data_IF_814993339524
#
_entry.id   IF_814993339524
#
_cell.length_a   1.000
_cell.length_b   1.000
_cell.length_c   1.000
_cell.angle_alpha   90.00
_cell.angle_beta   90.00
_cell.angle_gamma   90.00
#
_symmetry.space_group_name_H-M   'P 1'
#
loop_
_entity.id
_entity.type
_entity.pdbx_description
1 polymer ?
#
# COMPACT_ATOMS: atom_id res chain seq x y z
N UNK A 1 17.61 -33.67 -28.51
CA UNK A 1 16.40 -32.11 -28.24
C UNK A 1 14.88 -32.68 -27.58
N UNK A 2 15.01 -33.57 -26.32
CA UNK A 2 13.18 -34.11 -26.68
C UNK A 2 12.48 -33.06 -26.39
N UNK A 3 11.67 -33.08 -27.30
CA UNK A 3 10.39 -31.51 -26.96
C UNK A 3 9.53 -32.18 -25.93
N UNK A 4 9.22 -32.01 -25.07
CA UNK A 4 8.37 -32.48 -24.25
C UNK A 4 6.92 -32.13 -24.44
N UNK A 5 6.33 -33.01 -25.56
CA UNK A 5 4.40 -32.51 -25.84
C UNK A 5 3.78 -32.33 -24.70
N UNK A 6 3.86 -32.01 -24.50
CA UNK A 6 2.40 -31.34 -23.16
C UNK A 6 1.41 -31.58 -23.88
N UNK A 7 0.62 -32.17 -23.35
CA UNK A 7 -0.78 -32.41 -23.80
C UNK A 7 -1.45 -31.54 -23.80
N UNK A 8 -3.39 -31.73 -24.61
CA UNK A 8 -3.61 -30.70 -23.96
C UNK A 8 -4.21 -30.57 -22.92
N UNK A 9 -4.83 -31.85 -21.91
CA UNK A 9 -4.99 -31.48 -20.86
C UNK A 9 -4.13 -31.10 -19.91
N UNK A 10 -2.88 -31.32 -19.67
CA UNK A 10 -1.66 -30.85 -18.85
C UNK A 10 -1.49 -28.91 -19.10
N UNK A 11 -1.81 -28.74 -20.43
CA UNK A 11 -2.05 -26.83 -20.65
C UNK A 11 -3.44 -26.51 -20.42
N UNK A 12 -4.34 -27.30 -20.14
CA UNK A 12 -5.72 -26.23 -19.28
C UNK A 12 -5.19 -26.66 -17.94
N UNK A 13 -4.65 -27.74 -17.64
CA UNK A 13 -4.13 -27.56 -16.37
C UNK A 13 -3.42 -26.41 -15.79
N UNK A 14 -2.25 -26.50 -16.39
CA UNK A 14 -1.15 -24.99 -15.92
C UNK A 14 -2.32 -23.82 -16.52
N UNK A 15 -3.17 -23.95 -17.67
CA UNK A 15 -3.95 -22.24 -17.82
C UNK A 15 -4.64 -21.88 -16.19
N UNK A 16 -5.68 -23.38 -15.94
CA UNK A 16 -6.24 -23.03 -14.70
C UNK A 16 -5.36 -22.49 -13.41
N UNK A 17 -4.02 -23.03 -13.40
CA UNK A 17 -3.52 -23.56 -11.96
C UNK A 17 -2.95 -21.33 -11.96
N UNK A 18 -2.78 -20.98 -13.10
CA UNK A 18 -2.07 -19.93 -13.26
C UNK A 18 -3.24 -18.51 -13.22
N UNK A 19 -4.28 -19.01 -13.69
CA UNK A 19 -5.62 -18.02 -13.26
C UNK A 19 -5.82 -18.08 -11.88
N UNK A 20 -6.15 -19.04 -11.46
CA UNK A 20 -6.36 -19.61 -10.00
C UNK A 20 -5.41 -18.77 -9.33
N UNK A 21 -3.97 -18.82 -9.37
CA UNK A 21 -2.96 -18.38 -8.71
C UNK A 21 -2.70 -17.18 -8.47
N UNK A 22 -3.16 -16.24 -9.68
CA UNK A 22 -3.10 -15.00 -9.76
C UNK A 22 -4.61 -14.39 -9.11
N UNK A 23 -6.07 -14.95 -9.30
CA UNK A 23 -7.00 -14.67 -8.49
C UNK A 23 -6.22 -14.50 -6.75
N UNK A 24 -5.76 -15.65 -6.15
CA UNK A 24 -5.65 -15.70 -4.41
C UNK A 24 -4.51 -14.67 -4.54
N UNK A 25 -3.83 -14.46 -5.69
CA UNK A 25 -3.18 -13.04 -4.94
C UNK A 25 -3.11 -12.11 -5.01
N UNK A 26 -4.82 -11.68 -5.95
CA UNK A 26 -5.27 -10.55 -6.34
C UNK A 26 -6.08 -10.46 -4.99
N UNK A 27 -6.77 -11.77 -4.63
CA UNK A 27 -7.47 -11.49 -2.67
C UNK A 27 -6.48 -11.19 -2.18
N UNK A 28 -5.27 -12.28 -1.95
CA UNK A 28 -3.99 -11.44 -0.42
C UNK A 28 -4.18 -10.13 -0.44
N UNK A 29 -3.79 -9.34 -1.96
CA UNK A 29 -3.43 -7.86 -1.92
C UNK A 29 -4.77 -6.99 -1.44
N UNK A 30 -5.86 -6.95 -1.65
CA UNK A 30 -7.48 -6.40 -1.61
C UNK A 30 -7.29 -6.95 -0.10
N UNK A 31 -7.45 -8.30 0.48
CA UNK A 31 -8.18 -8.39 2.06
C UNK A 31 -6.77 -8.74 3.22
N UNK A 32 -6.11 -9.75 2.96
CA UNK A 32 -5.41 -10.13 3.65
C UNK A 32 -4.29 -9.22 3.94
N UNK A 33 -3.62 -8.91 2.91
CA UNK A 33 -1.96 -8.02 2.73
C UNK A 33 -2.50 -6.86 4.17
N UNK A 34 -3.66 -6.09 3.92
CA UNK A 34 -4.13 -5.18 4.67
C UNK A 34 -4.26 -5.34 6.26
N UNK A 35 -4.54 -6.79 6.22
CA UNK A 35 -4.92 -7.16 7.76
C UNK A 35 -3.25 -8.53 8.24
N UNK A 36 -2.56 -8.38 7.24
CA UNK A 36 -1.11 -9.23 7.83
C UNK A 36 -0.10 -8.35 8.45
N UNK A 37 0.29 -7.11 7.16
CA UNK A 37 0.81 -6.64 7.59
C UNK A 37 0.48 -5.26 8.38
N UNK A 38 1.88 -5.41 9.47
CA UNK A 38 2.27 -4.34 10.86
C UNK A 38 2.20 -3.18 10.09
N UNK A 39 1.41 -2.53 11.04
CA UNK A 39 1.27 -0.48 10.05
C UNK A 39 0.31 -0.53 8.76
N UNK A 40 0.11 -1.64 8.28
CA UNK A 40 -1.55 -1.06 7.04
C UNK A 40 -2.27 -0.49 7.97
N UNK A 41 -2.45 0.60 7.98
CA UNK A 41 -3.15 1.58 8.86
C UNK A 41 -2.67 1.55 10.50
N UNK A 42 -1.64 1.86 10.29
CA UNK A 42 -1.01 2.45 11.70
C UNK A 42 -1.10 3.45 12.48
N UNK A 43 -1.74 3.36 13.58
CA UNK A 43 -1.98 4.53 14.27
C UNK A 43 -0.69 5.02 15.32
N UNK A 44 -0.37 6.10 15.12
CA UNK A 44 1.20 6.46 16.09
C UNK A 44 -0.03 7.82 16.76
N UNK A 45 0.95 7.68 17.65
CA UNK A 45 0.58 9.12 18.66
C UNK A 45 2.10 10.11 18.60
N UNK A 46 2.17 11.12 18.09
CA UNK A 46 3.11 12.50 18.53
C UNK A 46 2.80 12.69 19.94
N UNK A 47 3.78 12.84 20.70
CA UNK A 47 3.36 13.92 21.69
C UNK A 47 4.03 15.02 21.78
N UNK A 48 3.70 16.22 21.51
CA UNK A 48 4.44 17.67 21.66
C UNK A 48 4.35 18.19 22.69
N UNK A 49 5.39 18.51 23.62
CA UNK A 49 5.63 19.22 24.89
C UNK A 49 7.38 19.89 24.85
N UNK A 50 7.80 20.26 26.04
CA UNK A 50 8.70 20.89 26.25
C UNK A 50 9.97 19.99 25.93
N UNK A 51 10.16 18.93 25.94
CA UNK A 51 11.24 17.92 26.12
C UNK A 51 11.17 17.66 24.87
N UNK A 52 10.56 17.74 23.71
CA UNK A 52 10.99 17.76 22.27
C UNK A 52 10.79 18.99 21.42
N UNK A 53 10.85 19.83 22.27
CA UNK A 53 10.88 21.35 21.88
C UNK A 53 9.34 21.65 20.85
N UNK A 54 8.19 21.13 21.70
CA UNK A 54 6.72 21.00 20.67
C UNK A 54 6.77 20.62 19.10
N UNK A 55 7.48 19.71 18.63
CA UNK A 55 7.88 19.40 17.41
C UNK A 55 8.37 18.08 17.26
N UNK A 56 7.78 17.16 16.41
CA UNK A 56 8.00 15.85 16.36
C UNK A 56 7.46 15.54 14.89
N UNK A 57 8.29 14.10 14.16
CA UNK A 57 8.52 13.93 12.63
C UNK A 57 7.73 12.21 12.42
N UNK A 58 7.13 12.74 11.70
CA UNK A 58 7.12 10.90 10.92
C UNK A 58 8.04 11.11 9.22
N UNK A 59 8.71 10.01 9.27
CA UNK A 59 9.59 9.22 8.16
C UNK A 59 8.45 8.31 7.46
N UNK A 60 8.07 8.57 6.33
CA UNK A 60 7.46 8.16 5.21
C UNK A 60 8.11 7.53 3.76
N UNK A 61 8.02 5.96 3.92
CA UNK A 61 8.23 5.37 2.72
C UNK A 61 7.51 4.62 1.59
N UNK A 62 7.17 4.96 0.89
CA UNK A 62 6.06 3.95 -0.27
C UNK A 62 5.31 5.07 -1.07
N UNK A 63 3.78 4.57 -1.03
CA UNK A 63 2.45 5.14 -1.30
C UNK A 63 0.99 4.71 0.11
N UNK A 64 1.49 5.94 0.50
CA UNK A 64 0.72 6.38 1.86
C UNK A 64 0.16 7.41 2.06
N UNK A 65 -1.52 7.13 2.48
CA UNK A 65 -2.15 8.14 3.09
C UNK A 65 -1.94 8.53 4.62
N UNK A 66 -1.78 9.59 4.59
CA UNK A 66 -1.67 10.02 6.50
C UNK A 66 -3.10 11.52 6.17
N UNK A 67 -3.09 10.77 8.30
CA UNK A 67 -4.37 11.78 8.43
C UNK A 67 -3.88 11.57 9.74
N UNK A 68 -3.75 13.32 10.00
CA UNK A 68 -2.88 14.03 11.62
C UNK A 68 -4.55 14.70 11.94
N UNK A 69 -4.58 13.93 13.35
CA UNK A 69 -5.68 14.93 14.25
C UNK A 69 -5.29 15.72 15.30
N UNK A 70 -5.54 16.51 15.63
CA UNK A 70 -5.37 17.30 17.10
C UNK A 70 -6.32 17.98 17.35
N UNK A 71 -6.59 18.01 19.12
CA UNK A 71 -7.51 18.97 19.77
C UNK A 71 -7.00 20.36 19.54
N UNK A 72 -6.19 20.65 19.46
CA UNK A 72 -5.39 21.69 19.37
C UNK A 72 -4.46 21.66 17.80
N UNK A 73 -4.47 23.41 17.39
CA UNK A 73 -3.84 23.42 16.30
C UNK A 73 -2.79 23.04 16.15
N UNK A 74 -1.89 22.57 15.01
CA UNK A 74 -0.59 22.29 14.22
C UNK A 74 -0.37 22.86 13.49
N UNK A 75 0.96 23.10 13.11
CA UNK A 75 1.76 23.83 11.96
C UNK A 75 2.75 22.63 11.19
N UNK A 76 1.97 21.86 9.86
CA UNK A 76 2.64 20.96 9.04
C UNK A 76 3.64 21.43 8.13
N UNK A 77 4.70 20.53 8.21
CA UNK A 77 6.18 20.56 7.37
C UNK A 77 6.22 19.59 6.26
N UNK A 78 6.43 19.64 5.29
CA UNK A 78 6.77 18.24 4.65
C UNK A 78 8.15 18.72 3.55
N UNK A 79 8.97 17.86 3.93
CA UNK A 79 10.62 17.93 3.76
C UNK A 79 10.97 19.05 3.54
N UNK A 80 10.70 20.01 4.82
CA UNK A 80 10.98 21.21 5.61
C UNK A 80 10.59 22.42 4.51
N UNK A 81 9.36 22.29 4.52
CA UNK A 81 8.62 23.06 3.84
C UNK A 81 7.47 23.18 4.58
N UNK A 82 7.02 24.57 4.90
CA UNK A 82 5.66 24.77 5.81
C UNK A 82 4.63 25.01 4.71
N UNK A 83 3.95 23.87 4.97
CA UNK A 83 2.54 23.61 4.25
C UNK A 83 1.17 24.76 4.55
N UNK A 84 1.22 24.45 6.46
CA UNK A 84 -0.37 25.62 6.74
C UNK A 84 -0.30 25.00 8.15
N UNK A 85 -1.02 25.48 9.26
CA UNK A 85 -1.66 25.37 10.25
C UNK A 85 -3.17 24.56 10.67
N UNK A 86 -3.09 23.03 10.66
CA UNK A 86 -4.23 22.41 10.64
C UNK A 86 -5.03 22.06 12.26
N UNK A 87 -5.97 21.90 12.56
CA UNK A 87 -6.08 20.96 13.55
C UNK A 87 -6.72 18.85 12.80
N UNK A 88 -7.09 19.26 11.44
CA UNK A 88 -7.03 17.88 10.61
C UNK A 88 -6.15 18.60 9.68
N UNK A 89 -5.01 17.40 9.04
CA UNK A 89 -4.67 17.36 8.06
C UNK A 89 -4.63 15.73 7.65
N UNK A 90 -5.27 16.12 5.93
CA UNK A 90 -5.04 14.29 5.27
C UNK A 90 -4.03 14.85 3.88
N UNK A 91 -3.08 13.57 3.74
CA UNK A 91 -2.34 13.89 2.10
C UNK A 91 -2.09 12.24 2.12
N UNK A 92 -1.87 12.03 0.53
CA UNK A 92 -1.50 11.31 0.32
C UNK A 92 0.17 11.48 -0.50
N UNK A 93 0.74 10.66 0.15
CA UNK A 93 2.23 10.48 -0.30
C UNK A 93 3.11 9.47 -1.11
N UNK A 94 4.26 9.49 -1.95
CA UNK A 94 4.29 8.40 -2.81
C UNK A 94 5.98 8.97 -3.12
N UNK A 95 6.85 7.38 -2.17
CA UNK A 95 8.23 7.81 -1.82
C UNK A 95 8.47 8.20 -1.04
N UNK A 96 9.84 8.80 -0.30
CA UNK A 96 10.56 8.99 0.47
C UNK A 96 9.56 10.31 0.95
N UNK A 97 9.63 10.89 1.85
CA UNK A 97 9.20 12.00 2.63
C UNK A 97 9.30 12.47 4.27
N UNK A 98 9.53 13.28 4.51
CA UNK A 98 9.44 13.49 5.92
C UNK A 98 8.44 14.81 6.73
N UNK A 99 7.68 14.35 7.42
CA UNK A 99 6.57 14.95 8.04
C UNK A 99 6.85 15.82 9.18
N UNK A 100 7.36 17.12 9.19
CA UNK A 100 7.11 17.14 10.92
C UNK A 100 6.11 18.21 11.24
N UNK A 101 5.50 18.37 12.68
CA UNK A 101 4.34 18.78 12.95
C UNK A 101 4.76 19.89 14.41
N UNK A 102 4.42 20.98 13.97
CA UNK A 102 4.92 21.32 15.04
C UNK A 102 3.51 22.19 16.14
N UNK A 103 3.85 22.86 16.97
CA UNK A 103 3.03 23.05 17.93
C UNK A 103 3.38 24.57 18.66
N UNK A 104 2.54 25.62 19.06
CA UNK A 104 2.94 26.52 20.30
C UNK A 104 2.78 26.11 21.38
N UNK A 105 1.82 25.10 21.76
CA UNK A 105 1.34 24.55 22.95
C UNK A 105 1.29 22.50 22.69
N UNK A 106 1.68 22.27 24.06
CA UNK A 106 1.54 20.73 24.66
C UNK A 106 0.20 20.51 23.77
N UNK A 107 0.44 19.55 23.04
CA UNK A 107 -0.56 18.67 22.84
C UNK A 107 -0.09 17.22 21.84
N UNK A 108 -1.57 16.57 21.73
CA UNK A 108 -1.41 15.08 21.51
C UNK A 108 -1.65 14.49 20.04
N UNK A 109 -0.91 14.53 19.10
CA UNK A 109 -1.28 14.43 17.35
C UNK A 109 -1.38 13.29 17.53
N UNK A 110 -2.59 12.61 16.37
CA UNK A 110 -2.96 11.18 16.11
C UNK A 110 -2.56 10.84 14.80
N UNK A 111 -2.04 9.87 14.30
CA UNK A 111 -1.42 10.17 12.97
C UNK A 111 -1.73 8.52 12.57
N UNK A 112 -3.24 8.70 11.42
CA UNK A 112 -3.51 7.50 10.88
C UNK A 112 -2.41 7.64 9.13
N UNK A 113 -2.41 6.05 9.12
CA UNK A 113 -1.33 5.56 8.01
C UNK A 113 -1.68 4.76 7.32
N UNK A 114 -2.08 5.19 6.21
CA UNK A 114 -2.55 4.08 5.13
C UNK A 114 -1.65 3.62 4.30
N UNK A 115 -1.16 2.56 3.88
CA UNK A 115 -0.53 2.60 3.49
C UNK A 115 -1.13 1.57 1.67
N UNK A 116 -0.91 1.99 0.56
CA UNK A 116 -1.52 1.33 -0.54
C UNK A 116 -0.80 -0.20 -0.52
N UNK A 117 -1.29 -1.25 -1.35
CA UNK A 117 0.05 -1.97 -2.39
C UNK A 117 -0.11 -1.54 -3.41
N UNK A 118 1.68 -1.70 -3.90
CA UNK A 118 2.21 -1.28 -5.22
C UNK A 118 1.35 -1.31 -6.46
N UNK A 119 1.13 -1.00 -7.01
CA UNK A 119 0.25 -1.05 -8.74
C UNK A 119 1.17 -1.78 -9.56
N UNK A 120 2.58 -2.13 -9.35
CA UNK A 120 2.95 -3.63 -9.86
C UNK A 120 2.40 -4.78 -9.20
N UNK A 121 2.39 -5.35 -8.00
CA UNK A 121 2.18 -5.94 -7.46
C UNK A 121 0.27 -6.80 -8.28
N UNK A 122 -0.58 -5.65 -8.23
CA UNK A 122 -1.46 -5.56 -8.83
C UNK A 122 -1.77 -6.17 -10.56
N UNK A 123 -0.83 -5.31 -11.39
CA UNK A 123 -0.14 -5.95 -12.39
C UNK A 123 -0.30 -6.96 -12.87
N UNK A 124 1.07 -7.74 -12.04
CA UNK A 124 1.57 -9.16 -12.03
C UNK A 124 0.00 -9.83 -11.83
N UNK A 125 -0.83 -10.15 -10.78
CA UNK A 125 -1.81 -10.84 -10.65
C UNK A 125 -2.98 -10.83 -11.79
N UNK A 126 -2.91 -9.66 -12.43
CA UNK A 126 -4.19 -9.84 -13.69
C UNK A 126 -3.05 -10.02 -14.71
N UNK A 127 -1.72 -10.05 -15.25
CA UNK A 127 -1.01 -10.80 -15.84
C UNK A 127 -0.66 -12.36 -15.57
N UNK A 128 -0.96 -12.96 -14.83
CA UNK A 128 -1.34 -13.93 -14.07
C UNK A 128 -2.54 -14.82 -14.53
N UNK A 129 -3.57 -14.14 -13.96
CA UNK A 129 -5.42 -14.05 -14.87
C UNK A 129 -4.92 -14.17 -16.12
N UNK A 130 -4.66 -13.31 -16.30
CA UNK A 130 -5.23 -12.90 -18.15
C UNK A 130 -3.96 -13.81 -18.99
N UNK A 131 -3.06 -14.39 -18.33
CA UNK A 131 -1.84 -15.57 -19.50
C UNK A 131 -2.91 -16.99 -18.88
N UNK A 132 -3.41 -17.47 -17.76
CA UNK A 132 -3.84 -18.33 -17.44
C UNK A 132 -5.08 -18.38 -18.59
N UNK A 133 -6.00 -17.48 -18.45
CA UNK A 133 -7.42 -17.29 -19.75
C UNK A 133 -6.95 -17.95 -21.07
N UNK A 134 -5.75 -16.80 -21.42
CA UNK A 134 -5.32 -17.25 -22.72
C UNK A 134 -5.16 -18.23 -23.59
N UNK A 135 -4.47 -19.39 -22.06
CA UNK A 135 -3.91 -20.75 -22.15
C UNK A 135 -4.86 -21.70 -22.37
N UNK A 136 -5.86 -21.27 -21.72
CA UNK A 136 -7.34 -22.17 -21.42
C UNK A 136 -7.88 -22.18 -22.81
N UNK A 137 -8.05 -20.78 -23.07
CA UNK A 137 -8.60 -20.09 -24.81
C UNK A 137 -8.27 -20.93 -25.69
N UNK A 138 -6.99 -20.99 -26.08
CA UNK A 138 -6.24 -21.46 -26.80
C UNK A 138 -6.04 -22.85 -27.29
N UNK A 139 -6.46 -23.67 -25.58
CA UNK A 139 -6.68 -24.86 -26.21
C UNK A 139 -7.95 -25.48 -26.27
N UNK A 140 -9.13 -24.69 -25.69
CA UNK A 140 -10.53 -24.96 -26.47
C UNK A 140 -10.42 -24.80 -27.94
N UNK A 141 -9.98 -23.81 -28.54
CA UNK A 141 -10.02 -23.47 -29.85
C UNK A 141 -9.23 -24.60 -30.95
N UNK A 142 -8.33 -25.55 -30.45
CA UNK A 142 -7.73 -26.81 -30.48
C UNK A 142 -7.99 -28.40 -30.45
N UNK A 143 -8.93 -28.20 -29.67
CA UNK A 143 -9.92 -29.32 -29.65
C UNK A 143 -11.18 -29.32 -30.67
#
# INVERSE_FOLDING_TARGET
MMIIKIGGSMKKLLGVSLSLCGFLYLMFLLTLYPMLVSGYGSHEQMVLNENNQFTDALYLNGDISVRLISDTPFTVKIDGEKVGEFKIYSARFKGEHLIEVESNKECVIYAELKQHPSLKNYILSLLLISGGIVIVWEEKRAT
#
